data_IF_828472288233
#
_entry.id   IF_828472288233
#
_cell.length_a   1.000
_cell.length_b   1.000
_cell.length_c   1.000
_cell.angle_alpha   90.00
_cell.angle_beta   90.00
_cell.angle_gamma   90.00
#
_symmetry.space_group_name_H-M   'P 1'
#
loop_
_entity.id
_entity.type
_entity.pdbx_description
1 polymer ?
#
# COMPACT_ATOMS: atom_id res chain seq x y z
N UNK A 1 38.95 -30.73 -13.22
CA UNK A 1 38.73 -29.04 -12.83
C UNK A 1 37.91 -28.53 -13.52
N UNK A 2 36.50 -28.50 -13.06
CA UNK A 2 35.79 -27.08 -12.55
C UNK A 2 34.07 -27.16 -11.53
N UNK A 3 34.96 -26.83 -10.39
CA UNK A 3 33.83 -27.03 -9.44
C UNK A 3 32.36 -26.60 -9.59
N UNK A 4 31.15 -27.22 -10.08
CA UNK A 4 30.04 -26.65 -9.96
C UNK A 4 29.77 -26.27 -8.52
N UNK A 5 29.80 -24.79 -8.09
CA UNK A 5 29.44 -23.89 -6.67
C UNK A 5 27.96 -23.80 -7.02
N UNK A 6 26.89 -24.59 -6.75
CA UNK A 6 25.92 -24.67 -6.60
C UNK A 6 25.47 -23.59 -5.08
N UNK A 7 25.65 -22.11 -5.53
CA UNK A 7 25.23 -21.42 -4.56
C UNK A 7 23.39 -21.17 -4.20
N UNK A 8 23.22 -22.26 -3.76
CA UNK A 8 21.58 -22.65 -2.40
C UNK A 8 22.16 -20.88 -1.84
N UNK A 9 21.32 -20.25 -2.05
CA UNK A 9 20.20 -19.15 -1.83
C UNK A 9 19.46 -19.50 -0.94
N UNK A 10 19.70 -19.94 0.55
CA UNK A 10 18.49 -19.96 1.37
C UNK A 10 18.31 -18.69 1.57
N UNK A 11 16.90 -18.68 0.84
CA UNK A 11 16.04 -17.64 0.97
C UNK A 11 14.97 -18.15 2.57
N UNK A 12 15.62 -17.50 3.78
CA UNK A 12 15.17 -18.05 4.98
C UNK A 12 13.85 -16.77 4.79
N UNK A 13 13.02 -16.95 4.69
CA UNK A 13 11.59 -16.59 4.43
C UNK A 13 11.40 -16.12 6.03
N UNK A 14 10.83 -14.72 5.87
CA UNK A 14 10.60 -14.46 7.60
C UNK A 14 9.75 -15.51 8.53
N UNK A 15 10.27 -16.28 9.71
CA UNK A 15 9.21 -17.18 10.17
C UNK A 15 8.44 -16.24 10.93
N UNK A 16 7.59 -16.48 11.47
CA UNK A 16 6.39 -15.99 12.81
C UNK A 16 6.99 -16.99 13.80
N UNK A 17 7.85 -17.20 13.74
CA UNK A 17 8.06 -18.43 14.71
C UNK A 17 8.19 -17.55 16.24
N UNK A 18 8.93 -16.64 16.59
CA UNK A 18 9.48 -15.90 17.17
C UNK A 18 8.22 -15.24 17.91
N UNK A 19 7.02 -14.84 17.46
CA UNK A 19 5.79 -14.83 18.01
C UNK A 19 5.05 -15.30 18.76
N UNK A 20 4.97 -14.71 19.77
CA UNK A 20 3.58 -15.84 20.99
C UNK A 20 2.52 -15.60 20.12
N UNK A 21 1.53 -16.90 20.53
CA UNK A 21 0.55 -17.34 20.16
C UNK A 21 -0.33 -16.14 20.38
N UNK A 22 -0.28 -15.15 21.38
CA UNK A 22 -1.49 -14.07 21.18
C UNK A 22 -1.06 -12.56 19.85
N UNK A 23 -0.13 -12.70 19.60
CA UNK A 23 1.08 -11.56 18.91
C UNK A 23 1.03 -12.18 17.29
N UNK A 24 0.60 -13.92 17.10
CA UNK A 24 0.32 -14.50 16.01
C UNK A 24 -1.55 -14.34 15.79
N UNK A 25 -2.47 -14.44 16.56
CA UNK A 25 -3.47 -14.67 16.91
C UNK A 25 -3.79 -12.65 16.32
N UNK A 26 -3.28 -11.79 16.69
CA UNK A 26 -3.43 -10.93 16.54
C UNK A 26 -3.03 -10.30 15.17
N UNK A 27 -1.92 -10.94 14.63
CA UNK A 27 -1.84 -10.86 13.21
C UNK A 27 -2.73 -11.73 12.44
N UNK A 28 -2.99 -12.62 12.89
CA UNK A 28 -4.36 -13.24 11.46
C UNK A 28 -5.72 -12.34 12.03
N UNK A 29 -5.90 -11.74 13.07
CA UNK A 29 -6.53 -11.01 13.23
C UNK A 29 -7.00 -9.56 12.39
N UNK A 30 -5.39 -9.20 12.08
CA UNK A 30 -5.57 -8.18 11.41
C UNK A 30 -5.17 -8.21 9.72
N UNK A 31 -5.08 -9.73 9.01
CA UNK A 31 -5.22 -10.48 8.04
C UNK A 31 -6.66 -10.42 7.51
N UNK A 32 -7.50 -11.16 8.81
CA UNK A 32 -8.48 -11.29 8.63
C UNK A 32 -9.51 -10.12 7.98
N UNK A 33 -9.20 -9.03 9.39
CA UNK A 33 -9.90 -7.57 8.96
C UNK A 33 -10.01 -7.07 8.07
N UNK A 34 -8.55 -6.55 7.43
CA UNK A 34 -7.73 -6.57 5.78
C UNK A 34 -8.66 -7.47 4.79
N UNK A 35 -9.06 -8.69 4.81
CA UNK A 35 -9.71 -9.47 3.72
C UNK A 35 -10.98 -9.26 3.79
N UNK A 36 -11.87 -9.21 5.24
CA UNK A 36 -13.24 -8.82 5.03
C UNK A 36 -13.47 -7.35 4.62
N UNK A 37 -12.46 -6.05 4.60
CA UNK A 37 -12.41 -5.18 4.21
C UNK A 37 -12.48 -5.27 2.63
N UNK A 38 -11.37 -5.89 1.79
CA UNK A 38 -11.62 -5.84 0.71
C UNK A 38 -13.28 -6.34 0.19
N UNK A 39 -13.40 -7.53 0.64
CA UNK A 39 -14.90 -8.26 0.38
C UNK A 39 -16.24 -7.10 0.40
N UNK A 40 -16.09 -6.34 1.06
CA UNK A 40 -17.00 -5.34 1.52
C UNK A 40 -17.08 -4.04 0.40
N UNK A 41 -15.86 -4.11 0.35
CA UNK A 41 -15.77 -2.24 -0.39
C UNK A 41 -15.54 -2.61 -1.99
N UNK A 42 -15.69 -4.35 -2.34
CA UNK A 42 -16.16 -4.93 -3.41
C UNK A 42 -17.34 -4.95 -3.54
N UNK A 43 -17.94 -5.50 -2.83
CA UNK A 43 -19.30 -5.75 -2.50
C UNK A 43 -20.20 -4.43 -2.56
N UNK A 44 -19.56 -3.30 -2.00
CA UNK A 44 -20.34 -2.11 -2.13
C UNK A 44 -20.16 -1.39 -3.51
N UNK A 45 -19.19 -1.35 -3.80
CA UNK A 45 -18.96 -0.63 -5.05
C UNK A 45 -19.99 -1.61 -6.37
N UNK A 46 -20.30 -2.78 -6.20
CA UNK A 46 -21.09 -2.96 -7.03
C UNK A 46 -22.40 -2.90 -7.06
N UNK A 47 -23.22 -3.22 -5.59
CA UNK A 47 -24.20 -2.57 -5.24
C UNK A 47 -24.36 -1.26 -4.64
N UNK A 48 -23.91 -0.41 -4.70
CA UNK A 48 -23.68 1.40 -4.38
C UNK A 48 -25.35 1.78 -4.71
N UNK A 49 -25.95 0.83 -6.20
CA UNK A 49 -26.85 1.71 -6.63
C UNK A 49 -28.53 1.51 -5.77
N UNK A 50 -28.32 0.35 -5.07
CA UNK A 50 -29.47 -0.29 -4.30
C UNK A 50 -29.20 0.60 -3.25
N UNK A 51 -30.56 1.00 -2.51
CA UNK A 51 -31.17 2.72 -1.52
C UNK A 51 -30.36 1.57 0.14
N UNK A 52 -31.11 0.12 -0.05
CA UNK A 52 -30.08 0.17 1.53
C UNK A 52 -28.76 -0.17 1.65
N UNK A 53 -27.74 -0.77 0.12
CA UNK A 53 -26.48 -0.23 0.69
C UNK A 53 -25.95 0.99 0.96
N UNK A 54 -26.55 1.59 0.10
CA UNK A 54 -26.14 3.48 0.49
C UNK A 54 -26.68 3.48 1.98
N UNK A 55 -27.33 2.83 2.55
CA UNK A 55 -28.11 3.47 4.08
C UNK A 55 -27.01 2.54 5.23
N UNK A 56 -26.64 1.51 4.31
CA UNK A 56 -25.54 0.87 5.08
C UNK A 56 -24.09 1.43 5.05
N UNK A 57 -23.88 2.12 4.09
CA UNK A 57 -22.49 2.05 3.77
C UNK A 57 -21.43 1.54 3.51
N UNK A 58 -20.03 2.32 3.47
CA UNK A 58 -18.58 1.55 3.46
C UNK A 58 -18.25 1.89 4.66
N UNK A 59 -17.60 1.03 5.26
CA UNK A 59 -16.37 1.52 6.51
C UNK A 59 -15.40 2.55 5.76
N UNK A 60 -14.62 3.02 6.85
CA UNK A 60 -13.53 4.08 6.24
C UNK A 60 -12.38 3.61 6.26
N UNK A 61 -11.33 3.56 5.18
CA UNK A 61 -10.25 2.47 4.84
C UNK A 61 -9.41 3.24 5.85
N UNK A 62 -9.43 4.40 6.17
CA UNK A 62 -8.07 5.56 6.74
C UNK A 62 -8.05 4.84 8.32
N UNK A 63 -9.40 4.34 8.85
CA UNK A 63 -9.37 3.85 10.61
C UNK A 63 -8.64 2.54 10.09
N UNK A 64 -8.70 1.90 9.68
CA UNK A 64 -8.36 0.70 9.42
C UNK A 64 -6.87 0.49 9.21
N UNK A 65 -6.50 1.24 8.11
CA UNK A 65 -4.96 1.63 7.87
C UNK A 65 -4.52 1.99 9.27
N UNK A 66 -4.88 2.91 9.81
CA UNK A 66 -4.14 3.51 11.18
C UNK A 66 -4.13 2.74 12.36
N UNK A 67 -5.64 1.72 12.47
CA UNK A 67 -5.36 0.29 13.23
C UNK A 67 -4.30 -0.57 12.90
N UNK A 68 -4.28 -1.11 11.96
CA UNK A 68 -3.41 -1.96 11.48
C UNK A 68 -2.03 -1.14 12.08
N UNK A 69 -1.82 -0.28 11.39
CA UNK A 69 -0.03 0.34 11.87
C UNK A 69 0.19 0.32 12.88
N UNK A 70 -0.70 0.91 14.03
CA UNK A 70 -0.79 1.13 15.41
C UNK A 70 -0.27 -0.39 15.68
N UNK A 71 -1.56 -1.00 15.67
CA UNK A 71 -1.54 -2.89 16.04
C UNK A 71 0.27 -3.44 15.84
N UNK A 72 0.49 -3.42 14.58
CA UNK A 72 1.46 -4.24 14.36
C UNK A 72 2.73 -3.61 14.19
N UNK A 73 2.63 -2.10 14.51
CA UNK A 73 3.73 -1.60 14.51
C UNK A 73 4.16 -1.49 13.07
N UNK A 74 3.68 -1.61 11.75
CA UNK A 74 4.54 -1.69 10.91
C UNK A 74 3.86 -0.75 10.07
N UNK A 75 4.59 0.06 8.35
CA UNK A 75 3.75 0.28 7.49
C UNK A 75 2.69 -0.77 7.17
N UNK A 76 1.58 0.38 7.03
CA UNK A 76 0.51 -0.56 6.32
C UNK A 76 0.84 -1.03 4.57
N UNK A 77 1.50 -0.42 4.04
CA UNK A 77 1.67 -1.18 2.68
C UNK A 77 3.02 -2.42 3.18
N UNK A 78 3.85 -2.34 3.83
CA UNK A 78 4.65 -3.31 4.06
C UNK A 78 3.53 -4.90 4.99
N UNK A 79 2.74 -4.46 5.62
CA UNK A 79 1.44 -5.18 5.72
C UNK A 79 0.52 -5.76 4.66
N UNK A 80 0.43 -4.96 3.65
CA UNK A 80 -0.38 -5.08 2.61
C UNK A 80 0.59 -6.23 1.75
N UNK A 81 1.74 -5.87 1.56
CA UNK A 81 2.98 -6.67 0.98
C UNK A 81 3.17 -7.80 1.41
N UNK A 82 3.40 -8.10 3.08
CA UNK A 82 3.85 -9.84 3.45
C UNK A 82 2.22 -10.33 3.47
N UNK A 83 1.38 -9.80 3.85
CA UNK A 83 0.36 -11.15 3.43
C UNK A 83 -0.24 -11.93 1.79
N UNK A 84 0.28 -10.66 1.44
CA UNK A 84 -0.01 -11.34 -0.36
C UNK A 84 1.40 -12.07 -0.95
N UNK A 85 2.35 -12.11 -0.24
CA UNK A 85 3.93 -12.05 -0.98
C UNK A 85 4.73 -13.36 0.11
N UNK A 86 4.40 -12.94 1.87
CA UNK A 86 5.17 -14.21 2.71
C UNK A 86 4.43 -14.84 2.29
N UNK A 87 4.61 -16.16 2.94
CA UNK A 87 4.38 -17.87 2.63
C UNK A 87 3.89 -17.89 4.38
N UNK A 88 5.24 -17.04 5.51
CA UNK A 88 4.28 -17.62 6.47
C UNK A 88 3.26 -16.68 7.01
N UNK A 89 2.83 -15.55 6.23
CA UNK A 89 1.76 -15.15 6.78
C UNK A 89 0.36 -15.65 5.87
N UNK A 90 0.70 -16.48 4.53
CA UNK A 90 -0.39 -16.40 3.51
C UNK A 90 -1.72 -17.58 4.98
N UNK A 91 -0.19 -18.43 5.61
CA UNK A 91 -0.83 -19.51 6.12
C UNK A 91 -1.65 -18.78 7.25
N UNK A 92 -1.97 -17.70 7.55
CA UNK A 92 -2.50 -16.96 8.57
C UNK A 92 -4.35 -16.63 8.38
N UNK A 93 -4.38 -16.64 6.34
CA UNK A 93 -5.09 -16.24 6.03
C UNK A 93 -6.78 -16.67 5.96
N UNK A 94 -7.78 -16.39 6.23
CA UNK A 94 -9.04 -17.29 6.24
C UNK A 94 -8.66 -18.24 5.20
N UNK A 95 -9.50 -19.29 5.92
CA UNK A 95 -9.77 -20.43 4.76
C UNK A 95 -10.72 -20.51 3.93
N UNK A 96 -11.71 -19.45 4.31
CA UNK A 96 -13.06 -19.34 3.57
C UNK A 96 -13.46 -18.33 3.91
N UNK A 97 -12.71 -17.44 2.91
CA UNK A 97 -12.90 -15.84 2.61
C UNK A 97 -14.67 -15.24 2.65
N UNK A 98 -14.90 -14.41 3.25
CA UNK A 98 -16.38 -13.93 3.05
C UNK A 98 -16.69 -13.70 1.17
N UNK A 99 -17.34 -14.81 0.96
CA UNK A 99 -17.97 -14.64 -0.76
C UNK A 99 -18.76 -13.21 -0.77
N UNK A 100 -18.61 -12.30 -2.36
CA UNK A 100 -19.22 -11.89 -2.76
C UNK A 100 -20.59 -12.46 -2.91
N UNK A 101 -21.52 -11.80 -2.93
CA UNK A 101 -23.39 -12.35 -3.28
C UNK A 101 -24.09 -11.31 -3.71
N UNK A 102 -24.92 -11.72 -4.09
CA UNK A 102 -26.09 -11.30 -5.37
C UNK A 102 -26.49 -9.58 -4.59
N UNK A 103 -26.46 -9.04 -5.04
CA UNK A 103 -26.86 -7.20 -4.68
C UNK A 103 -28.51 -7.71 -3.92
N UNK A 104 -29.22 -8.38 -4.16
CA UNK A 104 -30.18 -8.82 -3.49
C UNK A 104 -30.54 -9.29 -2.07
N UNK A 105 -29.27 -9.81 -1.65
CA UNK A 105 -28.71 -10.18 -0.38
C UNK A 105 -28.25 -9.00 0.73
N UNK A 106 -29.11 -8.15 0.67
CA UNK A 106 -28.67 -6.76 1.30
C UNK A 106 -28.64 -7.15 3.08
N UNK A 107 -28.89 -8.40 3.74
CA UNK A 107 -28.96 -9.28 5.00
C UNK A 107 -27.55 -9.31 5.27
N UNK A 108 -26.91 -10.42 3.91
CA UNK A 108 -25.90 -10.89 4.13
C UNK A 108 -24.64 -9.46 4.40
N UNK A 109 -24.71 -8.58 3.53
CA UNK A 109 -23.94 -7.28 3.55
C UNK A 109 -23.83 -6.90 4.94
N UNK A 110 -25.39 -6.67 5.31
CA UNK A 110 -24.97 -6.25 7.20
C UNK A 110 -23.98 -7.45 7.78
N UNK A 111 -24.56 -8.49 7.87
CA UNK A 111 -23.51 -9.36 8.63
C UNK A 111 -22.43 -9.05 8.27
N UNK A 112 -21.86 -9.31 7.01
CA UNK A 112 -20.62 -8.66 6.97
C UNK A 112 -20.03 -7.64 7.39
N UNK A 113 -20.55 -6.45 7.73
CA UNK A 113 -20.20 -5.26 8.62
C UNK A 113 -20.35 -5.91 10.13
N UNK A 114 -20.66 -5.93 10.22
CA UNK A 114 -21.21 -6.71 11.90
C UNK A 114 -19.91 -7.55 12.05
N UNK A 115 -19.46 -8.07 11.33
CA UNK A 115 -18.41 -9.23 11.83
C UNK A 115 -17.13 -8.61 11.33
N UNK A 116 -16.97 -7.82 10.18
CA UNK A 116 -16.28 -6.68 9.93
C UNK A 116 -15.66 -5.59 11.62
N UNK A 117 -16.99 -4.93 11.96
CA UNK A 117 -16.88 -4.07 13.19
C UNK A 117 -16.13 -4.87 14.42
N UNK A 118 -16.52 -6.22 14.55
CA UNK A 118 -16.25 -7.14 15.67
C UNK A 118 -14.13 -7.30 15.72
N UNK A 119 -14.54 -7.62 14.11
CA UNK A 119 -12.83 -7.92 13.93
C UNK A 119 -11.91 -6.46 14.42
N UNK A 120 -12.88 -5.51 13.74
CA UNK A 120 -11.89 -4.04 13.62
C UNK A 120 -11.45 -3.96 15.23
N UNK A 121 -12.80 -3.89 16.09
CA UNK A 121 -13.45 -3.24 17.62
C UNK A 121 -11.80 -4.31 18.07
N UNK A 122 -11.73 -5.61 18.12
CA UNK A 122 -10.84 -6.85 18.38
C UNK A 122 -9.04 -6.02 18.19
N UNK A 123 -9.26 -5.66 17.14
CA UNK A 123 -7.64 -4.94 16.64
C UNK A 123 -7.79 -3.35 17.35
N UNK A 124 -8.58 -2.79 17.60
CA UNK A 124 -8.74 -0.86 18.36
C UNK A 124 -8.24 -1.20 19.81
N UNK A 125 -8.67 -2.89 20.49
CA UNK A 125 -8.56 -3.37 22.55
C UNK A 125 -6.98 -4.27 22.65
N UNK A 126 -6.12 -4.24 21.27
CA UNK A 126 -5.59 -5.23 21.46
C UNK A 126 -4.10 -4.69 21.67
N UNK A 127 -3.31 -5.39 22.56
CA UNK A 127 -1.82 -4.55 22.75
C UNK A 127 -1.20 -4.62 21.55
N UNK A 128 -0.64 -3.49 21.36
CA UNK A 128 0.46 -3.92 19.89
C UNK A 128 1.23 -4.94 20.17
N UNK A 129 1.77 -5.37 18.59
CA UNK A 129 3.41 -6.34 18.90
C UNK A 129 4.43 -5.87 19.00
N UNK A 130 5.01 -6.44 19.95
CA UNK A 130 6.28 -5.96 20.73
C UNK A 130 7.30 -6.35 19.66
N UNK A 131 7.32 -7.60 19.11
CA UNK A 131 8.91 -7.95 18.30
C UNK A 131 8.42 -7.52 17.02
N UNK A 132 9.50 -7.49 16.45
CA UNK A 132 9.70 -7.44 14.88
C UNK A 132 8.52 -8.53 13.95
N UNK A 133 8.11 -8.06 12.96
CA UNK A 133 7.04 -9.22 12.54
C UNK A 133 7.62 -9.44 11.17
N UNK A 134 8.84 -8.40 10.68
CA UNK A 134 9.65 -8.73 9.70
C UNK A 134 11.30 -8.45 10.12
N UNK A 135 12.09 -9.60 9.85
CA UNK A 135 13.18 -9.89 10.22
C UNK A 135 14.27 -8.85 8.79
N UNK A 136 14.17 -7.61 9.54
CA UNK A 136 15.36 -6.58 9.54
C UNK A 136 15.75 -5.62 10.06
N UNK A 137 15.92 -5.69 11.14
CA UNK A 137 16.79 -4.42 11.62
C UNK A 137 18.32 -4.22 11.03
N UNK A 138 18.28 -3.16 10.15
CA UNK A 138 19.31 -2.57 9.71
C UNK A 138 19.05 -3.37 8.03
N UNK A 139 19.48 -1.82 7.50
CA UNK A 139 19.85 -1.92 5.93
C UNK A 139 18.74 -2.31 4.51
N UNK A 140 17.70 -1.85 4.65
CA UNK A 140 16.29 -1.51 3.70
C UNK A 140 17.38 -0.93 2.09
N UNK A 141 18.38 -2.23 1.72
CA UNK A 141 19.21 -1.80 0.66
C UNK A 141 18.63 -3.48 -0.43
N UNK A 142 17.59 -4.02 0.12
CA UNK A 142 17.48 -5.41 -0.33
C UNK A 142 16.12 -5.19 -1.47
N UNK A 143 16.77 -5.34 -3.03
CA UNK A 143 16.14 -4.99 -4.12
C UNK A 143 14.42 -5.86 -4.14
N UNK A 144 13.97 -5.50 -4.09
CA UNK A 144 12.54 -5.94 -4.01
C UNK A 144 12.76 -6.74 -5.52
N UNK A 145 11.85 -7.83 -5.28
CA UNK A 145 12.40 -9.13 -6.24
C UNK A 145 11.27 -8.32 -7.54
N UNK A 146 12.06 -8.40 -8.93
CA UNK A 146 11.30 -7.79 -9.76
C UNK A 146 9.92 -8.44 -10.30
N UNK A 147 9.38 -9.68 -9.78
CA UNK A 147 7.91 -10.27 -10.07
C UNK A 147 6.80 -9.59 -9.26
N UNK A 148 7.68 -8.90 -7.66
CA UNK A 148 6.69 -7.95 -6.88
C UNK A 148 5.95 -6.84 -7.88
N UNK A 149 7.43 -6.47 -8.04
CA UNK A 149 7.50 -4.80 -8.61
C UNK A 149 7.27 -5.07 -10.52
N UNK A 150 6.85 -5.88 -10.80
CA UNK A 150 6.23 -6.55 -12.01
C UNK A 150 4.17 -6.48 -11.70
N UNK A 151 3.96 -7.36 -10.73
CA UNK A 151 2.34 -6.91 -10.39
C UNK A 151 1.94 -5.84 -9.73
N UNK A 152 2.45 -5.01 -9.13
CA UNK A 152 2.34 -3.57 -9.05
C UNK A 152 2.44 -2.70 -9.85
N UNK A 153 2.99 -2.82 -11.39
CA UNK A 153 3.17 -2.54 -12.58
C UNK A 153 1.41 -2.83 -13.34
N UNK A 154 1.39 -3.88 -13.22
CA UNK A 154 0.31 -4.65 -14.38
C UNK A 154 -1.14 -4.74 -13.63
N UNK A 155 -1.05 -4.09 -12.21
CA UNK A 155 -2.48 -3.24 -10.86
C UNK A 155 -2.19 -1.86 -11.28
N UNK A 156 -1.51 -1.20 -11.74
CA UNK A 156 -1.74 0.45 -12.09
C UNK A 156 -1.92 0.65 -12.97
N UNK A 157 -2.82 1.91 -13.11
CA UNK A 157 -3.35 3.15 -13.79
C UNK A 157 -1.63 3.39 -14.49
N UNK A 158 -1.69 4.28 -13.19
CA UNK A 158 -0.36 5.20 -13.64
C UNK A 158 0.65 4.55 -12.91
N UNK A 159 1.95 4.75 -13.21
CA UNK A 159 3.58 4.25 -12.67
C UNK A 159 4.26 5.80 -13.14
N UNK A 160 4.91 6.67 -12.15
CA UNK A 160 5.43 7.77 -12.03
C UNK A 160 6.53 8.07 -11.07
N UNK A 161 7.82 8.50 -11.84
CA UNK A 161 8.80 9.32 -11.04
C UNK A 161 8.30 10.53 -10.52
N UNK A 162 8.80 10.71 -8.99
CA UNK A 162 8.12 11.71 -8.55
C UNK A 162 9.66 12.02 -7.25
N UNK A 163 9.59 13.41 -7.11
CA UNK A 163 10.03 14.32 -6.13
C UNK A 163 9.61 14.78 -4.77
N UNK A 164 10.01 14.88 -4.00
CA UNK A 164 9.48 14.98 -2.57
C UNK A 164 9.79 16.53 -2.76
N UNK A 165 8.72 17.67 -2.33
CA UNK A 165 8.70 18.86 -2.03
C UNK A 165 7.76 19.56 -1.26
N UNK A 166 8.41 20.80 -0.78
CA UNK A 166 7.31 21.18 0.78
C UNK A 166 6.22 21.51 0.08
N UNK A 167 5.13 21.54 0.61
CA UNK A 167 3.91 21.59 0.42
C UNK A 167 3.81 23.50 0.39
N UNK A 168 4.96 24.27 1.48
CA UNK A 168 5.28 25.51 1.25
C UNK A 168 5.60 26.63 0.38
N UNK A 169 6.40 25.85 -0.58
CA UNK A 169 6.89 26.12 -1.68
C UNK A 169 5.94 26.42 -3.11
N UNK A 170 4.72 25.53 -3.18
CA UNK A 170 3.60 25.74 -3.99
C UNK A 170 2.79 27.20 -3.98
N UNK A 171 2.45 27.63 -5.08
CA UNK A 171 1.22 29.07 -5.38
C UNK A 171 -0.24 28.65 -4.28
N UNK A 172 -0.81 29.45 -4.03
CA UNK A 172 -2.29 29.41 -3.91
C UNK A 172 -3.02 28.44 -4.79
N UNK A 173 -2.76 28.54 -6.49
CA UNK A 173 -3.65 28.10 -7.37
C UNK A 173 -3.05 26.39 -7.03
N UNK A 174 -1.75 25.96 -7.16
CA UNK A 174 -1.29 25.10 -7.33
C UNK A 174 -1.42 24.03 -5.42
N UNK A 175 -1.72 24.89 -4.80
CA UNK A 175 -2.22 23.99 -3.68
C UNK A 175 -3.60 23.51 -3.47
N UNK A 176 -4.62 24.12 -3.88
CA UNK A 176 -5.89 24.26 -4.96
C UNK A 176 -6.35 23.30 -6.04
N UNK A 177 -5.01 22.32 -6.78
CA UNK A 177 -5.41 21.24 -7.80
C UNK A 177 -4.75 20.27 -7.07
N UNK A 178 -4.18 20.23 -6.34
CA UNK A 178 -3.59 18.82 -5.82
C UNK A 178 -4.43 17.76 -5.59
N UNK A 179 -3.67 16.51 -5.57
CA UNK A 179 -4.81 15.02 -5.08
C UNK A 179 -4.22 15.39 -3.21
N UNK A 180 -5.41 15.28 -2.63
CA UNK A 180 -5.60 15.02 -1.35
C UNK A 180 -5.64 13.68 -1.13
N UNK A 181 -4.07 13.17 -0.47
CA UNK A 181 -4.14 11.78 0.28
C UNK A 181 -3.42 12.33 1.20
N UNK A 182 -4.31 12.81 2.54
CA UNK A 182 -3.88 13.10 3.90
C UNK A 182 -3.47 14.30 3.61
N UNK A 183 -3.93 15.71 4.86
CA UNK A 183 -4.31 16.86 4.88
C UNK A 183 -3.03 17.27 5.95
N UNK A 184 -1.83 16.15 6.57
CA UNK A 184 -1.30 16.14 7.62
C UNK A 184 -0.06 16.47 7.33
N UNK A 185 0.73 15.63 6.08
CA UNK A 185 2.04 16.14 6.03
C UNK A 185 2.47 17.45 5.11
N UNK A 186 3.70 17.76 5.40
CA UNK A 186 4.08 19.41 5.03
C UNK A 186 4.43 18.83 3.49
N UNK A 187 5.21 18.02 3.57
CA UNK A 187 5.83 17.34 2.53
C UNK A 187 5.01 17.11 1.37
N UNK A 188 4.73 16.83 -0.32
CA UNK A 188 3.99 15.98 -0.76
C UNK A 188 5.26 15.64 -2.15
N UNK A 189 4.66 14.67 -3.47
CA UNK A 189 5.36 14.35 -4.28
C UNK A 189 4.69 15.45 -5.11
N UNK A 190 5.82 15.72 -6.20
CA UNK A 190 5.44 16.49 -7.61
C UNK A 190 6.48 15.92 -8.42
N UNK A 191 5.02 15.23 -9.50
CA UNK A 191 5.34 14.35 -11.01
C UNK A 191 6.59 14.66 -11.36
N UNK A 192 7.14 14.38 -11.82
CA UNK A 192 8.21 14.42 -12.93
C UNK A 192 8.36 13.70 -14.35
N UNK A 193 7.98 12.65 -14.30
CA UNK A 193 7.48 11.68 -15.96
C UNK A 193 6.83 10.28 -15.34
N UNK A 194 6.73 9.45 -16.43
CA UNK A 194 5.97 8.44 -15.99
C UNK A 194 5.85 7.64 -17.34
N UNK A 195 5.00 6.32 -16.50
CA UNK A 195 4.56 5.73 -17.92
C UNK A 195 3.20 5.41 -17.78
N UNK A 196 1.81 5.41 -18.80
CA UNK A 196 0.43 5.03 -18.84
C UNK A 196 -0.38 6.32 -18.42
N UNK A 197 -1.30 6.52 -17.39
CA UNK A 197 -2.02 7.68 -17.47
C UNK A 197 -0.80 8.38 -16.61
N UNK A 198 -1.35 9.87 -17.09
CA UNK A 198 -0.55 10.98 -16.48
C UNK A 198 -1.63 11.59 -15.12
N UNK A 199 -0.77 11.71 -13.50
CA UNK A 199 -1.97 11.83 -12.35
C UNK A 199 -1.62 13.64 -12.67
N UNK A 200 -2.19 13.69 -11.37
CA UNK A 200 -2.32 15.65 -10.87
C UNK A 200 -0.35 15.55 -10.71
N UNK A 201 0.21 16.80 -10.89
CA UNK A 201 1.05 17.11 -11.04
C UNK A 201 1.84 17.16 -9.41
N UNK A 202 1.17 17.45 -8.04
CA UNK A 202 1.45 17.13 -7.11
C UNK A 202 0.14 16.53 -6.32
N UNK A 203 0.34 15.37 -5.25
CA UNK A 203 0.48 14.55 -4.63
C UNK A 203 0.52 14.17 -3.48
N UNK A 204 -0.59 14.22 -2.34
CA UNK A 204 0.06 14.25 -1.22
C UNK A 204 0.46 12.49 -0.59
N UNK A 205 1.69 12.39 -0.10
CA UNK A 205 2.21 11.35 0.48
C UNK A 205 1.79 10.34 0.87
N UNK A 206 2.01 8.86 0.62
CA UNK A 206 1.61 7.87 1.20
C UNK A 206 1.65 7.30 2.89
N UNK A 207 3.47 8.45 3.06
CA UNK A 207 3.67 8.04 4.18
C UNK A 207 4.03 9.71 4.76
N UNK A 208 4.17 9.58 6.27
CA UNK A 208 4.18 11.14 7.20
C UNK A 208 5.47 11.17 6.98
N UNK A 209 6.07 12.39 6.83
CA UNK A 209 7.70 12.82 6.99
C UNK A 209 8.08 13.89 7.87
N UNK A 210 8.66 13.29 8.74
CA UNK A 210 9.04 14.58 9.68
C UNK A 210 10.22 15.17 9.05
N UNK A 211 10.54 16.67 9.45
CA UNK A 211 11.90 17.66 8.93
C UNK A 211 12.88 17.00 9.66
N UNK A 212 13.25 16.20 10.72
CA UNK A 212 14.38 14.72 11.43
C UNK A 212 14.91 14.01 10.32
N UNK A 213 13.69 13.82 9.55
CA UNK A 213 13.59 12.22 8.74
C UNK A 213 13.98 12.48 6.92
N UNK A 214 13.55 14.18 7.12
CA UNK A 214 13.69 14.40 5.79
C UNK A 214 14.89 13.81 4.64
N UNK A 215 15.89 13.94 5.14
CA UNK A 215 17.32 13.59 4.45
C UNK A 215 17.59 12.06 4.14
N UNK A 216 16.56 10.91 4.83
CA UNK A 216 16.68 9.87 4.11
C UNK A 216 15.48 9.54 3.33
N UNK A 217 14.42 10.60 2.59
CA UNK A 217 13.82 10.96 1.88
C UNK A 217 14.06 11.04 0.49
N UNK A 218 15.59 11.47 0.44
CA UNK A 218 15.75 12.33 -0.51
C UNK A 218 16.16 11.41 -1.72
N UNK A 219 15.72 12.20 -2.68
CA UNK A 219 15.97 11.40 -4.32
C UNK A 219 14.28 11.44 -4.78
N UNK A 220 14.75 10.70 -5.92
CA UNK A 220 13.63 10.47 -6.65
C UNK A 220 12.93 9.32 -6.07
N UNK A 221 11.47 9.15 -6.47
CA UNK A 221 10.85 7.80 -5.90
C UNK A 221 10.03 7.37 -7.18
N UNK A 222 10.15 6.35 -7.40
CA UNK A 222 9.00 5.38 -8.12
C UNK A 222 7.75 5.16 -7.60
N UNK A 223 6.75 5.48 -7.91
CA UNK A 223 5.36 5.50 -7.34
C UNK A 223 4.44 5.09 -8.01
N UNK A 224 3.51 3.82 -7.36
CA UNK A 224 2.54 3.08 -8.37
C UNK A 224 1.23 3.40 -8.03
N UNK A 225 -0.30 3.90 -9.00
CA UNK A 225 -1.28 4.16 -8.24
C UNK A 225 -2.05 3.30 -9.12
N UNK A 226 -3.14 3.08 -8.71
CA UNK A 226 -4.56 2.14 -9.02
C UNK A 226 -5.50 3.26 -9.72
N UNK A 227 -6.61 2.67 -10.34
CA UNK A 227 -7.41 3.28 -11.42
C UNK A 227 -7.83 4.58 -10.58
N UNK A 228 -8.38 4.41 -9.65
CA UNK A 228 -8.90 5.61 -8.48
C UNK A 228 -8.07 6.48 -7.60
N UNK A 229 -6.37 6.20 -8.75
CA UNK A 229 -5.03 7.34 -8.12
C UNK A 229 -5.05 7.28 -7.05
N UNK A 230 -5.05 5.90 -6.39
CA UNK A 230 -4.22 5.57 -4.30
C UNK A 230 -3.38 5.19 -4.51
N UNK A 231 -2.46 4.78 -3.76
CA UNK A 231 -1.08 4.26 -3.92
C UNK A 231 -0.95 2.88 -3.76
N UNK A 232 -0.79 1.99 -4.54
CA UNK A 232 -0.35 0.59 -4.61
C UNK A 232 1.17 0.60 -4.19
N UNK A 233 2.01 1.40 -4.15
CA UNK A 233 3.38 1.30 -3.59
C UNK A 233 4.07 2.17 -3.97
N UNK A 234 5.38 2.54 -3.33
CA UNK A 234 6.30 3.84 -3.94
C UNK A 234 7.59 3.37 -3.07
N UNK A 235 8.72 3.42 -3.79
CA UNK A 235 10.06 3.21 -3.87
C UNK A 235 11.11 3.85 -4.24
N UNK A 236 12.31 3.96 -3.24
CA UNK A 236 13.33 5.16 -3.93
C UNK A 236 13.43 4.75 -5.61
N UNK A 237 13.95 5.62 -6.34
CA UNK A 237 14.80 4.81 -7.67
C UNK A 237 15.84 4.08 -7.63
N UNK A 238 16.61 4.13 -6.51
CA UNK A 238 17.67 3.53 -6.50
C UNK A 238 17.75 2.51 -6.06
N UNK A 239 16.87 2.27 -5.36
CA UNK A 239 16.51 0.27 -5.34
C UNK A 239 15.34 -0.27 -5.90
N UNK A 240 15.34 0.29 -7.10
CA UNK A 240 14.39 -0.37 -8.36
C UNK A 240 14.67 -0.19 -9.56
N UNK A 241 16.29 0.75 -9.95
CA UNK A 241 16.80 0.78 -11.13
C UNK A 241 16.79 0.05 -12.21
N UNK A 242 16.46 -1.00 -12.27
CA UNK A 242 16.52 -2.51 -12.81
C UNK A 242 15.12 -2.83 -13.26
N UNK A 243 14.15 -2.53 -12.63
CA UNK A 243 12.56 -2.80 -13.13
C UNK A 243 12.42 -1.61 -13.78
N UNK A 244 12.67 -0.06 -13.43
CA UNK A 244 12.74 0.85 -14.37
C UNK A 244 13.05 0.97 -16.03
N UNK A 245 14.54 0.32 -15.81
CA UNK A 245 15.17 -0.08 -17.20
C UNK A 245 14.33 -1.13 -18.21
N UNK A 246 13.60 -2.11 -17.04
CA UNK A 246 12.55 -3.00 -17.53
C UNK A 246 11.58 -2.22 -18.61
N UNK A 247 10.96 -1.32 -17.73
CA UNK A 247 9.79 -0.78 -18.23
C UNK A 247 9.87 0.44 -19.85
N UNK A 248 11.16 0.55 -19.99
CA UNK A 248 11.55 1.28 -21.45
C UNK A 248 11.40 2.72 -20.86
N UNK A 249 11.50 3.14 -21.69
CA UNK A 249 10.85 4.92 -22.25
C UNK A 249 9.65 5.43 -21.65
N UNK A 250 10.37 6.43 -20.80
CA UNK A 250 8.75 6.91 -20.47
C UNK A 250 8.20 7.58 -21.54
N UNK A 251 6.47 7.59 -21.26
CA UNK A 251 5.94 8.18 -22.03
C UNK A 251 4.93 9.48 -21.72
N UNK A 252 5.59 10.03 -20.92
CA UNK A 252 5.49 11.31 -20.84
C UNK A 252 6.41 11.83 -19.43
N UNK A 253 6.80 13.23 -19.47
CA UNK A 253 7.39 14.06 -18.79
C UNK A 253 6.87 15.37 -18.63
N UNK A 254 6.96 16.14 -17.74
CA UNK A 254 6.77 17.26 -17.51
C UNK A 254 8.11 17.96 -17.33
N UNK A 255 8.08 19.39 -17.57
CA UNK A 255 9.13 20.62 -17.87
C UNK A 255 9.35 21.00 -16.35
N UNK A 256 10.06 21.99 -16.56
CA UNK A 256 10.51 22.98 -14.77
C UNK A 256 9.13 23.98 -14.58
N UNK A 257 8.10 24.12 -15.55
CA UNK A 257 7.11 25.01 -15.66
C UNK A 257 6.07 24.31 -15.60
N UNK A 258 5.95 22.52 -15.35
CA UNK A 258 4.65 22.39 -15.04
C UNK A 258 3.78 21.66 -16.41
N UNK A 259 4.56 21.98 -17.39
CA UNK A 259 3.80 21.73 -18.52
C UNK A 259 3.92 20.21 -19.18
N UNK A 260 3.09 19.44 -19.38
CA UNK A 260 3.07 18.17 -19.77
C UNK A 260 3.87 17.72 -21.33
N UNK A 261 4.70 17.16 -21.22
CA UNK A 261 5.68 17.00 -22.58
C UNK A 261 5.73 15.10 -22.80
N UNK A 262 5.27 14.76 -24.12
CA UNK A 262 5.36 13.45 -24.79
C UNK A 262 6.81 13.11 -25.55
N UNK A 263 7.52 12.37 -25.17
CA UNK A 263 8.78 12.20 -25.91
C UNK A 263 9.03 11.09 -27.30
#
# INVERSE_FOLDING_TARGET
MFSLFSLLLSSTAPTLDHLTLSERNLLQTAIHTQTSYNVIADQYAQCQQIKDYQILGLPEKRELTSIIEATLNIPYQDFLFAINHAKAWQSLKPREPMPLVDCSKTMVYQDYLDQYALQRFALEIAEPITKPLLTNPVNSQQQESTALLQSYAQRSSTIAIVNITDRQTLTAIEQANFLHLDYTSRYIYRITQGWKNVPPLYMGMHIQINEADLNKFEGDWLIFLDAQKQYIAARPVEDVADFINSLGKTEWQVDSNGNLQRP
#
